data_IF_420231572221
#
_entry.id   IF_420231572221
#
_cell.length_a   1.000
_cell.length_b   1.000
_cell.length_c   1.000
_cell.angle_alpha   90.00
_cell.angle_beta   90.00
_cell.angle_gamma   90.00
#
_symmetry.space_group_name_H-M   'P 1'
#
loop_
_entity.id
_entity.type
_entity.pdbx_description
1 polymer ?
#
# COMPACT_ATOMS: atom_id res chain seq x y z
N UNK A 1 -10.62 -34.79 13.71
CA UNK A 1 -9.56 -33.92 13.73
C UNK A 1 -8.46 -33.89 14.79
N UNK A 2 -7.32 -33.36 13.97
CA UNK A 2 -6.15 -33.84 14.96
C UNK A 2 -6.57 -32.09 15.45
N UNK A 3 -6.24 -33.06 17.27
CA UNK A 3 -6.58 -31.65 18.37
C UNK A 3 -5.44 -31.08 19.00
N UNK A 4 -5.40 -29.93 19.01
CA UNK A 4 -4.55 -28.89 19.39
C UNK A 4 -2.93 -28.50 17.97
N UNK A 5 -1.88 -28.08 18.98
CA UNK A 5 -0.82 -27.97 18.02
C UNK A 5 -0.05 -29.09 18.21
N UNK A 6 -0.32 -30.17 17.66
CA UNK A 6 0.36 -31.23 17.56
C UNK A 6 1.69 -31.42 16.55
N UNK A 7 1.68 -30.53 15.89
CA UNK A 7 2.98 -30.22 15.02
C UNK A 7 3.85 -29.55 15.60
N UNK A 8 3.95 -28.65 16.19
CA UNK A 8 4.48 -27.56 17.33
C UNK A 8 5.32 -28.71 18.53
N UNK A 9 4.34 -29.43 19.33
CA UNK A 9 4.58 -30.58 20.11
C UNK A 9 5.13 -31.69 20.00
N UNK A 10 5.61 -31.76 18.56
CA UNK A 10 6.06 -33.14 17.70
C UNK A 10 7.64 -31.96 17.58
N UNK A 11 7.27 -30.74 17.31
CA UNK A 11 8.92 -30.50 17.10
C UNK A 11 9.44 -30.09 18.31
N UNK A 12 8.78 -29.49 19.07
CA UNK A 12 9.51 -29.51 20.68
C UNK A 12 10.14 -31.32 21.51
N UNK A 13 9.14 -32.37 21.31
CA UNK A 13 9.57 -33.66 21.36
C UNK A 13 10.98 -33.98 20.59
N UNK A 14 10.47 -33.95 19.29
CA UNK A 14 11.78 -34.67 18.37
C UNK A 14 12.50 -33.55 17.44
N UNK A 15 12.64 -32.27 18.11
CA UNK A 15 12.57 -31.26 17.34
C UNK A 15 12.71 -31.28 15.87
N UNK A 16 13.55 -30.49 15.05
CA UNK A 16 14.01 -30.76 13.41
C UNK A 16 14.29 -32.22 12.69
N UNK A 17 13.95 -32.13 11.55
CA UNK A 17 14.99 -33.07 10.92
C UNK A 17 16.55 -32.58 10.79
N UNK A 18 17.65 -33.51 10.70
CA UNK A 18 18.93 -32.77 11.27
C UNK A 18 19.43 -31.51 9.58
N UNK A 19 18.72 -32.04 8.76
CA UNK A 19 19.07 -31.09 7.21
C UNK A 19 18.19 -29.77 7.01
N UNK A 20 17.17 -29.65 8.25
CA UNK A 20 16.57 -28.42 8.25
C UNK A 20 17.25 -27.10 8.04
N UNK A 21 17.87 -26.41 8.77
CA UNK A 21 18.64 -25.76 9.13
C UNK A 21 19.23 -25.27 7.81
N UNK A 22 20.46 -25.99 7.46
CA UNK A 22 21.17 -26.36 6.38
C UNK A 22 20.25 -25.97 4.92
N UNK A 23 19.33 -26.86 5.08
CA UNK A 23 18.03 -26.81 3.64
C UNK A 23 17.52 -25.12 3.69
N UNK A 24 17.14 -24.71 4.65
CA UNK A 24 16.70 -23.16 4.96
C UNK A 24 17.42 -22.33 4.38
N UNK A 25 18.83 -22.33 5.16
CA UNK A 25 20.21 -21.25 4.81
C UNK A 25 19.91 -21.45 3.43
N UNK A 26 20.71 -22.86 2.53
CA UNK A 26 21.02 -22.89 0.80
C UNK A 26 19.63 -22.03 0.22
N UNK A 27 18.45 -22.34 0.57
CA UNK A 27 16.90 -21.76 -0.13
C UNK A 27 17.42 -20.12 0.36
N UNK A 28 17.12 -19.60 1.21
CA UNK A 28 17.42 -18.26 1.34
C UNK A 28 18.07 -17.96 0.68
N UNK A 29 19.72 -18.04 1.03
CA UNK A 29 20.53 -17.90 -0.41
C UNK A 29 20.17 -17.30 -1.66
N UNK A 30 19.51 -18.75 -1.78
CA UNK A 30 19.58 -18.81 -3.76
C UNK A 30 18.35 -18.08 -4.25
N UNK A 31 16.89 -17.66 -3.05
CA UNK A 31 15.95 -17.17 -2.96
C UNK A 31 16.13 -15.57 -4.25
N UNK A 32 17.67 -14.79 -3.78
CA UNK A 32 17.80 -13.26 -4.79
C UNK A 32 17.63 -14.18 -6.17
N UNK A 33 18.85 -15.02 -6.69
CA UNK A 33 18.78 -15.38 -7.81
C UNK A 33 17.64 -16.19 -8.33
N UNK A 34 17.05 -16.87 -8.21
CA UNK A 34 15.70 -17.22 -8.49
C UNK A 34 14.40 -16.23 -8.46
N UNK A 35 14.76 -15.36 -7.59
CA UNK A 35 14.33 -13.97 -8.08
C UNK A 35 13.89 -13.54 -9.00
N UNK A 36 15.59 -13.15 -9.37
CA UNK A 36 15.97 -12.54 -10.64
C UNK A 36 15.41 -13.14 -11.90
N UNK A 37 15.80 -14.10 -11.81
CA UNK A 37 15.50 -15.36 -12.95
C UNK A 37 14.37 -15.24 -12.98
N UNK A 38 13.03 -15.09 -12.20
CA UNK A 38 11.77 -15.71 -12.20
C UNK A 38 11.47 -14.55 -13.12
N UNK A 39 11.51 -13.07 -12.58
CA UNK A 39 11.72 -11.95 -13.33
C UNK A 39 12.15 -11.72 -14.47
N UNK A 40 13.48 -11.81 -14.78
CA UNK A 40 13.38 -12.45 -16.42
C UNK A 40 12.66 -13.06 -17.03
N UNK A 41 12.75 -14.46 -16.70
CA UNK A 41 11.92 -15.42 -17.91
C UNK A 41 10.38 -15.86 -17.42
N UNK A 42 9.55 -14.66 -16.78
CA UNK A 42 8.12 -14.76 -16.98
C UNK A 42 7.72 -14.00 -17.87
N UNK A 43 6.67 -14.61 -18.63
CA UNK A 43 6.33 -13.92 -19.42
C UNK A 43 4.75 -13.50 -19.27
N UNK A 44 4.30 -12.32 -20.04
CA UNK A 44 2.67 -12.42 -20.36
C UNK A 44 2.20 -11.65 -19.15
N UNK A 45 0.50 -12.48 -18.62
CA UNK A 45 -0.03 -11.74 -17.57
C UNK A 45 0.88 -11.65 -15.92
N UNK A 46 1.49 -13.10 -15.99
CA UNK A 46 2.63 -13.56 -14.72
C UNK A 46 3.70 -12.73 -14.52
N UNK A 47 4.09 -12.12 -15.74
CA UNK A 47 5.43 -11.07 -15.09
C UNK A 47 4.86 -9.50 -15.23
N UNK A 48 3.77 -8.85 -15.77
CA UNK A 48 2.94 -8.17 -14.76
C UNK A 48 2.84 -8.12 -13.90
N UNK A 49 2.34 -9.30 -12.91
CA UNK A 49 1.45 -9.52 -11.64
C UNK A 49 2.83 -9.60 -11.14
N UNK A 50 4.04 -9.69 -11.23
CA UNK A 50 5.44 -9.86 -10.69
C UNK A 50 5.88 -8.35 -10.96
N UNK A 51 6.06 -7.84 -11.51
CA UNK A 51 6.28 -6.75 -11.46
C UNK A 51 5.63 -5.77 -10.62
N UNK A 52 3.79 -5.68 -10.48
CA UNK A 52 3.32 -5.26 -9.46
C UNK A 52 3.70 -5.27 -8.17
N UNK A 53 3.94 -6.44 -7.87
CA UNK A 53 4.08 -6.92 -6.13
C UNK A 53 5.92 -6.74 -5.67
N UNK A 54 6.47 -6.61 -6.62
CA UNK A 54 7.71 -6.33 -6.32
C UNK A 54 7.65 -4.78 -6.40
N UNK A 55 6.95 -4.00 -7.19
CA UNK A 55 6.91 -2.28 -6.83
C UNK A 55 6.55 -1.85 -5.78
N UNK A 56 5.52 -2.93 -4.80
CA UNK A 56 4.39 -2.68 -3.65
C UNK A 56 5.44 -2.57 -2.51
N UNK A 57 6.01 -4.31 -2.72
CA UNK A 57 6.95 -4.76 -1.71
C UNK A 57 8.20 -3.52 -1.81
N UNK A 58 9.04 -3.09 -2.65
CA UNK A 58 9.68 -1.66 -2.70
C UNK A 58 9.48 -0.96 -2.16
N UNK A 59 7.98 -0.57 -2.34
CA UNK A 59 7.41 0.99 -1.91
C UNK A 59 6.99 1.03 -0.43
N UNK A 60 6.83 -0.36 0.43
CA UNK A 60 6.33 -0.67 1.60
C UNK A 60 7.90 -0.34 2.16
N UNK A 61 8.55 -1.24 1.93
CA UNK A 61 10.37 -1.16 2.48
C UNK A 61 10.89 0.41 2.44
N UNK A 62 10.40 0.98 2.00
CA UNK A 62 11.02 2.55 1.40
C UNK A 62 10.13 2.93 2.51
N UNK A 63 8.59 2.96 2.64
CA UNK A 63 8.30 3.94 3.99
C UNK A 63 8.67 3.45 5.29
N UNK A 64 8.77 2.27 5.35
CA UNK A 64 9.30 1.35 6.45
C UNK A 64 10.52 2.25 7.42
N UNK A 65 11.85 2.30 6.20
CA UNK A 65 13.10 2.77 6.13
C UNK A 65 13.10 4.24 6.76
N UNK A 66 12.34 4.93 5.95
CA UNK A 66 11.59 6.24 5.84
C UNK A 66 11.24 6.51 7.64
N UNK A 67 10.58 5.77 8.27
CA UNK A 67 9.79 6.44 9.29
C UNK A 67 10.40 5.88 10.56
N UNK A 68 11.05 4.83 10.13
CA UNK A 68 12.86 4.01 10.98
C UNK A 68 13.37 5.57 11.28
N UNK A 69 14.37 5.72 10.08
CA UNK A 69 15.36 7.20 10.13
C UNK A 69 14.69 8.11 11.11
N UNK A 70 13.01 8.65 10.36
CA UNK A 70 12.49 9.67 10.84
C UNK A 70 12.01 9.55 12.86
N UNK A 71 11.78 8.54 13.13
CA UNK A 71 11.79 7.99 14.28
C UNK A 71 13.33 8.35 15.26
N UNK A 72 14.35 7.73 14.35
CA UNK A 72 15.58 8.05 15.14
C UNK A 72 16.15 9.46 15.65
N UNK A 73 15.86 10.03 14.81
CA UNK A 73 16.06 11.46 14.62
C UNK A 73 14.81 12.05 15.34
N UNK A 74 15.25 12.07 16.66
CA UNK A 74 14.27 13.07 17.40
C UNK A 74 14.91 14.71 17.41
N UNK A 75 15.02 14.80 16.19
CA UNK A 75 15.12 16.32 16.27
C UNK A 75 13.90 17.16 17.38
N UNK A 76 14.55 18.05 18.04
CA UNK A 76 13.39 19.12 18.89
C UNK A 76 12.85 20.06 17.49
N UNK A 77 11.53 19.86 17.51
CA UNK A 77 10.80 20.60 16.36
C UNK A 77 11.23 22.32 16.99
N UNK A 78 11.84 22.71 16.57
CA UNK A 78 12.01 24.55 17.13
C UNK A 78 10.40 25.07 16.23
N UNK A 79 10.05 25.73 17.26
CA UNK A 79 8.77 26.69 17.71
C UNK A 79 8.54 27.22 16.48
N UNK A 80 8.92 27.24 15.10
CA UNK A 80 8.25 28.32 14.18
C UNK A 80 7.29 28.11 14.03
N UNK A 81 6.32 28.78 14.52
CA UNK A 81 4.68 28.71 14.05
C UNK A 81 4.77 28.81 12.65
N UNK A 82 4.73 27.60 11.73
CA UNK A 82 3.89 27.82 10.59
C UNK A 82 3.05 28.70 10.40
N UNK A 83 2.86 29.50 9.55
CA UNK A 83 1.70 30.64 8.99
C UNK A 83 0.12 29.85 8.34
N UNK A 84 -0.26 28.37 9.18
CA UNK A 84 -1.61 27.62 8.79
C UNK A 84 -2.01 26.95 10.12
N UNK A 85 -1.22 27.44 11.17
CA UNK A 85 -1.44 26.75 12.86
C UNK A 85 -3.45 27.39 13.03
N UNK A 86 -3.98 26.52 13.00
CA UNK A 86 -5.33 26.52 13.61
C UNK A 86 -5.41 25.90 15.07
N UNK A 87 -5.88 27.18 15.75
CA UNK A 87 -6.32 26.90 17.12
C UNK A 87 -6.44 25.58 17.07
N UNK A 88 -5.76 24.62 18.56
CA UNK A 88 -6.10 23.88 18.76
C UNK A 88 -7.59 23.07 18.70
N UNK A 89 -8.70 23.92 18.73
CA UNK A 89 -9.69 23.41 19.24
C UNK A 89 -10.21 23.48 18.05
N UNK A 90 -9.61 23.63 16.80
CA UNK A 90 -10.07 23.33 15.42
C UNK A 90 -9.24 22.43 14.34
N UNK A 91 -7.98 21.84 15.47
CA UNK A 91 -7.22 20.96 14.65
C UNK A 91 -7.87 19.54 14.12
N UNK A 92 -8.49 18.99 15.05
CA UNK A 92 -9.22 17.63 14.98
C UNK A 92 -10.40 17.58 13.94
N UNK A 93 -10.47 18.43 13.82
CA UNK A 93 -12.13 19.17 13.24
C UNK A 93 -11.86 18.58 11.27
N UNK A 94 -11.35 18.06 11.01
CA UNK A 94 -11.31 17.23 9.74
C UNK A 94 -12.45 17.08 9.39
N UNK A 95 -13.49 17.75 9.00
CA UNK A 95 -14.44 17.69 7.60
C UNK A 95 -15.64 17.33 7.76
N UNK A 96 -16.47 17.88 8.59
CA UNK A 96 -18.49 17.79 8.43
C UNK A 96 -18.21 18.47 6.46
N UNK A 97 -17.08 19.22 6.24
CA UNK A 97 -17.14 19.42 4.79
C UNK A 97 -17.01 18.56 3.74
N UNK A 98 -16.13 17.58 3.77
CA UNK A 98 -16.08 16.99 2.47
C UNK A 98 -17.19 15.99 2.28
N UNK A 99 -18.43 15.66 3.07
CA UNK A 99 -19.61 15.16 3.05
C UNK A 99 -20.55 16.18 1.91
N UNK A 100 -20.44 17.36 2.92
CA UNK A 100 -20.96 18.72 2.04
C UNK A 100 -20.58 18.61 0.60
N UNK A 101 -18.92 18.78 0.70
CA UNK A 101 -18.38 18.77 -0.65
C UNK A 101 -19.11 17.87 -1.62
N UNK A 102 -19.57 16.19 -1.31
CA UNK A 102 -19.89 15.47 -1.95
C UNK A 102 -21.91 15.66 -2.23
N UNK A 103 -22.10 16.41 -1.51
CA UNK A 103 -23.38 17.17 -1.50
C UNK A 103 -23.98 17.93 -2.55
N UNK A 104 -22.50 18.81 -2.48
CA UNK A 104 -22.63 19.55 -3.78
C UNK A 104 -22.07 19.09 -4.94
N UNK A 105 -21.09 18.41 -5.15
CA UNK A 105 -20.87 17.90 -6.07
C UNK A 105 -21.88 16.18 -6.90
N UNK A 106 -22.97 15.98 -6.02
CA UNK A 106 -24.41 15.33 -6.87
C UNK A 106 -24.90 16.63 -6.81
N UNK A 107 -25.50 17.76 -6.35
CA UNK A 107 -25.88 18.29 -7.12
C UNK A 107 -25.65 19.30 -7.90
N UNK A 108 -24.14 19.63 -8.13
CA UNK A 108 -23.49 19.71 -9.49
C UNK A 108 -23.84 18.93 -10.25
N UNK A 109 -23.88 17.25 -9.98
CA UNK A 109 -23.91 16.57 -10.98
C UNK A 109 -25.34 16.35 -11.74
N UNK A 110 -26.10 16.80 -10.45
CA UNK A 110 -27.68 16.97 -11.13
C UNK A 110 -28.42 18.16 -11.66
N UNK A 111 -27.73 19.35 -11.78
CA UNK A 111 -27.91 20.27 -12.62
C UNK A 111 -26.85 20.24 -13.79
N UNK A 112 -25.94 19.64 -13.52
CA UNK A 112 -24.99 19.04 -15.07
C UNK A 112 -26.49 18.33 -15.66
N UNK A 113 -27.02 17.10 -14.83
CA UNK A 113 -27.87 16.56 -16.48
C UNK A 113 -29.26 17.00 -16.15
N UNK A 114 -29.42 18.31 -15.85
CA UNK A 114 -30.81 19.38 -16.04
C UNK A 114 -30.18 20.63 -17.05
N UNK A 115 -29.15 21.16 -16.94
CA UNK A 115 -28.79 22.25 -18.04
C UNK A 115 -27.33 22.43 -17.68
N UNK A 116 -26.43 21.73 -17.42
CA UNK A 116 -24.98 22.45 -17.33
C UNK A 116 -23.78 22.27 -18.23
N UNK A 117 -22.57 22.65 -18.26
CA UNK A 117 -21.58 22.97 -18.61
C UNK A 117 -20.90 22.49 -19.86
N UNK A 118 -21.67 21.52 -20.07
CA UNK A 118 -21.26 20.40 -20.83
C UNK A 118 -22.34 20.00 -22.06
N UNK A 119 -22.77 20.70 -22.43
CA UNK A 119 -23.82 20.48 -23.37
C UNK A 119 -22.92 20.74 -24.95
N UNK A 120 -21.98 20.99 -24.83
CA UNK A 120 -21.24 20.82 -26.39
C UNK A 120 -20.30 19.55 -26.68
N UNK A 121 -20.60 18.87 -26.41
CA UNK A 121 -20.01 17.02 -26.52
C UNK A 121 -20.89 16.50 -27.97
N UNK A 122 -19.83 17.11 -29.26
CA UNK A 122 -20.33 15.97 -30.24
C UNK A 122 -21.34 15.76 -31.01
N UNK A 123 -21.99 16.88 -31.93
CA UNK A 123 -23.34 16.69 -32.65
C UNK A 123 -22.72 15.45 -33.61
N UNK A 124 -22.92 14.18 -33.82
CA UNK A 124 -22.71 13.19 -34.72
C UNK A 124 -23.35 13.42 -36.11
N UNK A 125 -22.13 14.05 -36.79
CA UNK A 125 -22.85 14.09 -38.28
C UNK A 125 -23.51 13.07 -38.93
N UNK A 126 -24.47 13.70 -39.25
CA UNK A 126 -25.58 12.53 -40.26
C UNK A 126 -24.78 13.19 -41.44
N UNK A 127 -24.00 12.36 -42.32
CA UNK A 127 -23.58 12.16 -43.57
C UNK A 127 -23.66 10.51 -44.01
#
# INVERSE_FOLDING_TARGET
>A
MPQGDYIELHRKRHGYRHDFFEKKRKKEARQVHERSAKAQKALGIKGKMIAKKNYAEKALMKKTLAMHEESSTRRKVDDEVQDGAIPAYLMDRENTTRAKQHDKAKKERESWKMGGPYTQGKACGRR
#
